data_IF_247190165675
#
_entry.id   IF_247190165675
#
_cell.length_a   1.000
_cell.length_b   1.000
_cell.length_c   1.000
_cell.angle_alpha   90.00
_cell.angle_beta   90.00
_cell.angle_gamma   90.00
#
_symmetry.space_group_name_H-M   'P 1'
#
loop_
_entity.id
_entity.type
_entity.pdbx_description
1 polymer ?
#
# COMPACT_ATOMS: atom_id res chain seq x y z
N UNK A 1 0.86 6.22 7.12
CA UNK A 1 0.81 4.96 6.72
C UNK A 1 0.53 3.69 5.51
N UNK A 2 1.68 3.77 4.91
CA UNK A 2 1.78 2.94 4.23
C UNK A 2 1.03 1.54 4.31
N UNK A 3 0.39 1.17 3.21
CA UNK A 3 -0.48 -0.31 3.12
C UNK A 3 -0.51 -1.22 2.26
N UNK A 4 0.40 -2.07 1.97
CA UNK A 4 0.68 -3.74 1.32
C UNK A 4 -0.14 -4.04 1.22
N UNK A 5 -0.62 -4.23 -0.18
CA UNK A 5 -2.01 -5.39 -0.49
C UNK A 5 -1.23 -6.28 -1.54
N UNK A 6 -1.36 -7.61 -1.25
CA UNK A 6 -1.14 -8.53 -2.07
C UNK A 6 -2.05 -8.87 -3.11
N UNK A 7 -2.72 -8.93 -4.24
CA UNK A 7 -2.68 -9.99 -5.01
C UNK A 7 -2.90 -11.24 -4.73
N UNK A 8 -1.19 -11.86 -4.71
CA UNK A 8 -1.13 -13.03 -3.86
C UNK A 8 -0.06 -13.19 -3.38
N UNK A 9 -0.64 -14.11 -2.01
CA UNK A 9 1.05 -14.15 -0.93
C UNK A 9 1.64 -15.84 -1.04
N UNK A 10 2.92 -15.72 -1.05
CA UNK A 10 3.64 -16.75 -0.25
C UNK A 10 2.57 -17.52 0.94
N UNK A 11 1.52 -17.85 0.94
CA UNK A 11 0.58 -18.23 1.94
C UNK A 11 -0.11 -19.74 1.99
N UNK A 12 0.48 -20.87 2.34
CA UNK A 12 0.37 -22.00 2.11
C UNK A 12 -1.60 -22.22 2.79
N UNK A 13 -2.34 -22.23 2.52
CA UNK A 13 -3.63 -22.35 3.62
C UNK A 13 -4.13 -23.47 4.25
N UNK A 14 -2.96 -24.28 3.75
CA UNK A 14 -3.16 -25.35 4.42
C UNK A 14 -1.68 -25.70 5.94
N UNK A 15 -0.88 -24.34 5.54
CA UNK A 15 0.19 -24.69 6.26
C UNK A 15 0.62 -23.10 6.82
N UNK A 16 -0.21 -22.72 7.65
CA UNK A 16 -0.18 -21.23 7.75
C UNK A 16 0.95 -20.82 8.85
N UNK A 17 1.74 -21.79 9.50
CA UNK A 17 2.84 -22.00 10.13
C UNK A 17 4.59 -21.92 9.38
N UNK A 18 4.27 -22.30 8.31
CA UNK A 18 5.45 -22.72 7.01
C UNK A 18 6.49 -21.85 7.68
N UNK A 19 7.74 -22.01 7.30
CA UNK A 19 8.76 -21.05 7.20
C UNK A 19 8.93 -20.00 6.57
N UNK A 20 8.37 -20.97 4.92
CA UNK A 20 8.97 -20.38 3.55
C UNK A 20 7.56 -19.35 3.17
N UNK A 21 6.43 -19.04 4.37
CA UNK A 21 5.28 -18.03 4.36
C UNK A 21 6.36 -16.80 4.03
N UNK A 22 5.40 -15.81 3.23
CA UNK A 22 5.51 -14.19 3.31
C UNK A 22 5.01 -13.79 4.99
N UNK A 23 6.11 -13.36 5.46
CA UNK A 23 6.10 -13.45 6.81
C UNK A 23 6.18 -12.03 7.12
N UNK A 24 5.13 -11.51 8.47
CA UNK A 24 4.73 -10.07 8.14
C UNK A 24 5.51 -9.37 9.08
N UNK A 25 7.00 -8.47 8.95
CA UNK A 25 7.54 -8.05 10.47
C UNK A 25 6.95 -6.78 10.44
N UNK A 26 6.00 -6.57 11.40
CA UNK A 26 5.91 -5.96 12.45
C UNK A 26 4.86 -6.10 13.30
N UNK A 27 4.92 -7.14 14.55
CA UNK A 27 3.99 -7.45 15.50
C UNK A 27 3.47 -9.01 15.39
N UNK A 28 3.83 -9.52 16.01
CA UNK A 28 3.44 -11.66 16.04
C UNK A 28 2.20 -10.91 16.22
N UNK A 29 1.03 -10.51 15.41
CA UNK A 29 -0.47 -10.61 15.68
C UNK A 29 -1.34 -10.50 15.22
N UNK A 30 -1.09 -10.43 13.89
CA UNK A 30 -2.21 -10.56 12.53
C UNK A 30 -1.45 -10.97 11.49
N UNK A 31 -1.86 -12.05 10.77
CA UNK A 31 -1.45 -12.66 9.95
C UNK A 31 -1.11 -12.10 8.38
N UNK A 32 -1.99 -11.03 8.48
CA UNK A 32 -2.23 -10.20 7.27
C UNK A 32 -1.26 -8.53 7.35
N UNK A 33 -0.48 -8.67 8.27
CA UNK A 33 0.09 -6.72 9.24
C UNK A 33 1.49 -6.59 8.62
N UNK A 34 1.77 -7.00 7.51
CA UNK A 34 3.08 -6.81 6.90
C UNK A 34 4.60 -6.11 7.60
N UNK A 35 4.81 -4.68 6.50
CA UNK A 35 5.66 -3.76 7.43
C UNK A 35 4.81 -2.83 8.33
N UNK A 36 4.92 -2.72 9.79
CA UNK A 36 4.15 -1.55 10.32
C UNK A 36 5.14 0.09 9.80
N UNK A 37 4.48 0.24 8.83
CA UNK A 37 4.96 1.67 8.22
C UNK A 37 4.58 2.51 9.37
N UNK A 38 5.04 2.86 10.51
CA UNK A 38 4.52 3.26 11.87
C UNK A 38 5.59 4.70 11.52
N UNK A 39 6.66 3.99 10.93
CA UNK A 39 7.51 5.31 10.31
C UNK A 39 7.07 5.93 8.11
N UNK A 40 6.79 7.43 7.94
CA UNK A 40 5.76 7.40 7.03
C UNK A 40 7.27 7.53 6.55
N UNK A 41 7.05 7.25 4.87
CA UNK A 41 7.37 6.87 3.79
C UNK A 41 8.72 5.85 3.29
N UNK A 42 8.52 4.35 4.28
CA UNK A 42 9.56 3.68 3.99
C UNK A 42 8.45 2.53 3.93
N UNK A 43 7.60 2.38 3.32
CA UNK A 43 6.33 1.67 2.68
C UNK A 43 6.34 1.31 1.11
N UNK A 44 7.05 2.09 0.59
CA UNK A 44 6.89 2.06 -0.93
C UNK A 44 8.77 1.73 -0.99
N UNK A 45 9.23 1.59 -0.27
CA UNK A 45 11.07 1.28 -0.21
C UNK A 45 10.76 -0.68 0.02
N UNK A 46 10.15 -0.88 0.76
CA UNK A 46 9.86 -1.99 0.74
C UNK A 46 8.95 -2.71 0.04
N UNK A 47 8.01 -1.81 -0.76
CA UNK A 47 6.89 -2.90 -1.78
C UNK A 47 7.94 -2.64 -3.15
N UNK A 48 9.36 -1.98 -3.46
CA UNK A 48 10.24 -2.20 -4.57
C UNK A 48 10.85 -3.58 -4.17
N UNK A 49 11.48 -3.80 -2.85
CA UNK A 49 11.96 -5.15 -2.39
C UNK A 49 11.47 -6.35 -2.95
N UNK A 50 10.27 -6.52 -2.49
CA UNK A 50 8.93 -7.14 -2.66
C UNK A 50 9.02 -7.31 -4.46
N UNK A 51 8.68 -6.55 -5.20
CA UNK A 51 8.41 -6.69 -6.04
C UNK A 51 9.75 -6.66 -7.11
N UNK A 52 10.63 -6.31 -6.94
CA UNK A 52 11.65 -6.67 -7.29
C UNK A 52 12.26 -8.11 -7.28
N UNK A 53 11.60 -8.66 -5.84
CA UNK A 53 12.16 -10.65 -5.66
C UNK A 53 11.21 -10.89 -6.56
N UNK A 54 9.96 -10.54 -6.33
CA UNK A 54 8.54 -11.31 -7.21
C UNK A 54 9.28 -11.65 -8.52
N UNK A 55 9.82 -10.42 -9.27
CA UNK A 55 10.30 -10.14 -10.54
C UNK A 55 11.36 -10.87 -10.86
N UNK A 56 12.90 -11.10 -10.35
CA UNK A 56 14.33 -11.42 -10.65
C UNK A 56 14.57 -12.88 -10.08
N UNK A 57 14.18 -12.94 -8.80
CA UNK A 57 14.46 -14.04 -7.60
C UNK A 57 13.32 -15.13 -8.13
N UNK A 58 12.11 -14.98 -7.55
CA UNK A 58 10.98 -15.72 -7.94
C UNK A 58 10.83 -16.18 -8.76
N UNK A 59 10.22 -15.22 -10.00
CA UNK A 59 9.87 -15.45 -11.41
C UNK A 59 8.21 -15.69 -11.30
N UNK A 60 7.73 -15.20 -10.09
CA UNK A 60 5.49 -15.69 -10.03
C UNK A 60 5.11 -14.56 -10.75
N UNK A 61 3.86 -14.95 -10.59
CA UNK A 61 2.56 -14.12 -11.21
C UNK A 61 2.46 -12.97 -10.43
N UNK A 62 2.82 -12.58 -9.25
CA UNK A 62 2.38 -11.51 -8.09
C UNK A 62 2.59 -10.55 -8.62
N UNK A 63 1.43 -9.33 -7.80
CA UNK A 63 1.72 -8.31 -7.67
C UNK A 63 1.77 -7.58 -6.55
N UNK A 64 2.62 -6.29 -6.27
CA UNK A 64 2.74 -5.48 -5.46
C UNK A 64 2.02 -4.18 -4.82
N UNK A 65 1.33 -3.89 -4.35
CA UNK A 65 0.53 -2.70 -4.24
C UNK A 65 1.27 -2.02 -2.88
N UNK A 66 1.24 -0.61 -3.01
CA UNK A 66 1.37 0.15 -2.19
C UNK A 66 0.30 1.24 -1.65
N UNK A 67 -0.34 1.54 -1.35
CA UNK A 67 -1.02 2.22 -0.56
C UNK A 67 -0.29 3.54 0.36
N UNK A 68 -0.70 4.47 -0.21
CA UNK A 68 -0.10 5.44 0.56
C UNK A 68 -0.02 7.53 0.33
N UNK A 69 -0.56 8.11 1.81
CA UNK A 69 -1.15 9.36 1.82
C UNK A 69 -0.05 10.28 1.08
N UNK A 70 -0.11 11.21 0.50
CA UNK A 70 0.09 12.56 0.13
C UNK A 70 0.86 12.74 0.96
N UNK A 71 0.26 13.44 2.58
CA UNK A 71 1.47 13.48 3.26
C UNK A 71 2.53 12.78 2.86
N UNK A 72 2.81 11.65 2.61
CA UNK A 72 3.92 10.35 2.96
C UNK A 72 4.84 10.49 1.40
N UNK A 73 4.17 10.83 0.76
CA UNK A 73 5.02 11.52 -0.85
C UNK A 73 5.93 12.61 -0.31
N UNK A 74 5.70 12.94 1.19
CA UNK A 74 6.73 14.49 1.31
C UNK A 74 8.31 13.97 1.64
N UNK A 75 8.57 12.72 2.05
CA UNK A 75 9.68 12.13 2.68
C UNK A 75 10.83 11.18 1.58
N UNK A 76 11.61 12.00 1.57
CA UNK A 76 12.66 12.23 0.29
C UNK A 76 12.79 10.52 0.18
N UNK A 77 12.98 9.52 1.08
CA UNK A 77 12.90 8.19 0.65
C UNK A 77 11.45 7.57 -0.16
N UNK A 78 10.77 8.41 -0.50
CA UNK A 78 9.31 7.84 -1.52
C UNK A 78 10.06 7.97 -3.06
N UNK A 79 11.00 9.49 -3.12
CA UNK A 79 11.56 9.30 -4.38
C UNK A 79 12.66 9.28 -4.57
N UNK A 80 13.83 7.90 -3.67
CA UNK A 80 14.56 7.35 -4.08
C UNK A 80 13.95 5.82 -4.26
N UNK A 81 12.59 5.68 -3.53
CA UNK A 81 12.23 4.21 -4.33
C UNK A 81 11.67 4.60 -5.59
N UNK A 82 10.58 5.36 -5.72
CA UNK A 82 10.17 6.09 -6.95
C UNK A 82 11.54 5.54 -8.26
N UNK A 83 12.53 6.15 -8.44
CA UNK A 83 13.56 6.16 -9.07
C UNK A 83 14.02 5.07 -9.03
N UNK A 84 14.44 3.81 -7.74
CA UNK A 84 14.68 2.57 -7.68
C UNK A 84 13.64 1.69 -8.77
N UNK A 85 11.99 1.47 -8.56
CA UNK A 85 11.52 0.86 -9.08
C UNK A 85 11.52 1.08 -10.92
N UNK A 86 11.59 2.62 -11.27
CA UNK A 86 11.65 3.06 -12.55
C UNK A 86 12.88 2.40 -13.19
N UNK A 87 14.52 2.33 -12.37
CA UNK A 87 15.26 1.43 -12.68
C UNK A 87 15.25 -0.15 -13.21
N UNK A 88 14.66 -0.51 -12.12
CA UNK A 88 14.69 -1.53 -12.25
C UNK A 88 13.21 -2.45 -12.95
N UNK A 89 12.85 -1.45 -13.45
CA UNK A 89 11.00 -1.53 -14.58
C UNK A 89 10.46 -2.24 -13.75
N UNK A 90 10.20 -2.25 -12.57
CA UNK A 90 9.16 -2.98 -12.21
C UNK A 90 7.36 -3.22 -12.13
N UNK A 91 7.00 -3.60 -13.35
CA UNK A 91 6.00 -3.64 -13.71
C UNK A 91 4.74 -4.75 -12.79
N UNK A 92 5.60 -4.97 -11.77
CA UNK A 92 4.63 -5.86 -11.17
C UNK A 92 4.72 -5.22 -10.04
N UNK A 93 4.88 -3.84 -9.64
CA UNK A 93 4.08 -2.62 -8.75
C UNK A 93 3.27 -1.60 -8.84
N UNK A 94 2.21 -1.24 -8.10
CA UNK A 94 1.49 -0.41 -8.46
C UNK A 94 1.19 0.27 -6.95
N UNK A 95 1.73 1.87 -7.18
CA UNK A 95 1.63 2.69 -6.02
C UNK A 95 0.56 3.36 -5.94
N UNK A 96 -0.28 3.54 -5.11
CA UNK A 96 -1.63 4.54 -4.79
C UNK A 96 -1.76 5.31 -4.09
N UNK A 97 -1.67 6.60 -4.56
CA UNK A 97 -1.22 8.21 -3.83
C UNK A 97 -2.83 8.28 -3.45
N UNK A 98 -3.29 8.14 -1.93
CA UNK A 98 -4.31 9.23 -1.40
C UNK A 98 -4.21 10.58 -1.60
N UNK A 99 -4.07 11.15 -2.10
CA UNK A 99 -4.54 12.73 -2.30
C UNK A 99 -5.86 13.22 -1.53
N UNK A 100 -5.72 13.35 -0.05
CA UNK A 100 -7.03 13.50 0.88
C UNK A 100 -6.52 15.13 0.99
N UNK A 101 -5.76 15.79 0.70
CA UNK A 101 -5.33 17.27 0.61
C UNK A 101 -5.12 17.65 2.20
N UNK A 102 -5.51 17.19 3.35
CA UNK A 102 -5.14 16.92 4.70
C UNK A 102 -4.09 16.21 5.26
N UNK A 103 -3.00 17.19 6.13
CA UNK A 103 -1.78 17.03 6.81
C UNK A 103 -2.16 16.49 8.22
N UNK A 104 -1.80 16.55 9.39
CA UNK A 104 -2.07 16.59 10.41
C UNK A 104 -2.81 17.47 11.20
N UNK A 105 -1.98 18.91 10.77
CA UNK A 105 -2.43 20.21 11.44
C UNK A 105 -3.20 20.85 10.66
N UNK A 106 -3.00 20.35 9.25
CA UNK A 106 -3.13 22.29 8.39
C UNK A 106 -3.67 21.54 6.78
N UNK A 107 -3.36 22.32 6.10
CA UNK A 107 -3.78 21.62 4.41
C UNK A 107 -2.16 21.47 4.43
N UNK A 108 -2.06 20.53 3.17
CA UNK A 108 -0.80 20.14 2.90
C UNK A 108 -0.30 21.19 1.73
N UNK A 109 1.05 21.49 1.14
CA UNK A 109 1.36 22.40 0.04
C UNK A 109 1.26 21.84 -1.21
N UNK A 110 0.39 20.75 -1.45
CA UNK A 110 0.00 20.43 -2.81
C UNK A 110 -1.26 21.07 -3.00
N UNK A 111 -2.16 20.54 -1.68
CA UNK A 111 -3.54 20.42 -1.69
C UNK A 111 -4.51 19.42 -2.40
N UNK A 112 -4.91 19.61 -3.29
CA UNK A 112 -5.54 18.96 -4.46
C UNK A 112 -4.90 19.11 -5.96
N UNK A 113 -3.72 19.46 -6.08
CA UNK A 113 -3.07 20.05 -7.46
C UNK A 113 -2.54 18.25 -8.16
N UNK A 114 -3.53 17.34 -8.25
CA UNK A 114 -3.20 15.80 -8.74
C UNK A 114 -2.58 16.33 -9.97
N UNK A 115 -2.29 16.90 -10.61
CA UNK A 115 -1.51 17.20 -12.08
C UNK A 115 -0.08 17.25 -11.83
N UNK A 116 0.03 18.10 -10.20
CA UNK A 116 1.52 17.92 -10.24
C UNK A 116 2.06 16.40 -9.25
N UNK A 117 1.26 15.89 -8.96
CA UNK A 117 1.67 14.41 -8.59
C UNK A 117 1.82 13.43 -9.38
N UNK A 118 0.64 13.39 -10.77
CA UNK A 118 0.98 12.79 -12.04
C UNK A 118 2.62 13.26 -12.31
N UNK A 119 2.88 14.42 -12.92
CA UNK A 119 3.75 15.33 -13.39
C UNK A 119 5.13 14.74 -13.03
N UNK A 120 5.20 14.59 -11.40
CA UNK A 120 6.12 13.93 -10.58
C UNK A 120 6.49 12.46 -10.90
N UNK A 121 5.56 11.55 -10.79
CA UNK A 121 5.42 10.33 -10.76
C UNK A 121 6.10 10.05 -12.05
N UNK A 122 5.58 10.34 -13.50
CA UNK A 122 5.83 10.20 -14.63
C UNK A 122 7.47 11.44 -15.01
N UNK A 123 7.31 11.89 -14.57
CA UNK A 123 8.82 12.21 -14.15
C UNK A 123 10.09 11.36 -13.84
N UNK A 124 9.27 10.73 -13.21
CA UNK A 124 10.25 9.63 -12.63
C UNK A 124 10.31 8.04 -12.70
N UNK A 125 9.69 8.27 -14.32
CA UNK A 125 9.29 7.05 -15.51
C UNK A 125 8.59 6.11 -14.92
N UNK A 126 7.40 6.57 -14.37
CA UNK A 126 6.25 5.88 -13.72
C UNK A 126 5.36 5.65 -14.74
N UNK A 127 4.40 4.87 -15.14
CA UNK A 127 2.90 5.22 -15.67
C UNK A 127 2.08 5.77 -14.85
N UNK A 128 1.36 6.78 -14.92
CA UNK A 128 0.53 7.00 -13.91
C UNK A 128 -1.10 7.24 -14.60
N UNK A 129 -1.70 6.91 -13.65
CA UNK A 129 -3.39 7.12 -13.72
C UNK A 129 -3.85 8.13 -12.53
N UNK A 130 -4.65 8.78 -13.17
CA UNK A 130 -5.31 9.89 -12.11
C UNK A 130 -7.19 9.53 -12.25
N UNK A 131 -7.20 9.25 -10.64
CA UNK A 131 -8.52 8.52 -10.62
C UNK A 131 -9.31 9.64 -9.70
N UNK A 132 -10.89 9.61 -9.79
CA UNK A 132 -11.70 9.79 -8.46
C UNK A 132 -11.60 8.93 -6.97
N UNK A 133 -10.96 8.47 -6.10
CA UNK A 133 -10.47 7.59 -5.55
C UNK A 133 -11.94 7.58 -4.64
N UNK A 134 -12.94 7.80 -5.17
CA UNK A 134 -14.41 7.49 -4.46
C UNK A 134 -15.30 6.45 -5.74
N UNK A 135 -15.20 6.74 -6.77
CA UNK A 135 -15.54 5.86 -7.69
C UNK A 135 -14.65 4.58 -8.14
N UNK A 136 -15.53 3.49 -7.81
CA UNK A 136 -14.94 2.21 -7.08
C UNK A 136 -14.89 1.33 -9.10
N UNK A 137 -15.74 1.95 -9.62
CA UNK A 137 -15.81 1.18 -11.44
C UNK A 137 -14.56 1.94 -12.07
N UNK A 138 -14.35 3.53 -12.04
CA UNK A 138 -12.75 3.79 -12.19
C UNK A 138 -11.50 3.04 -11.74
N UNK A 139 -11.57 2.42 -10.27
CA UNK A 139 -10.77 2.22 -9.76
C UNK A 139 -10.45 0.74 -10.22
N UNK A 140 -11.44 -0.33 -10.29
CA UNK A 140 -11.44 -1.57 -11.00
C UNK A 140 -10.79 -1.44 -12.22
N UNK A 141 -11.26 -0.22 -13.04
CA UNK A 141 -10.76 -0.11 -14.78
C UNK A 141 -9.19 0.53 -14.41
N UNK A 142 -8.76 1.14 -13.83
CA UNK A 142 -7.65 1.53 -13.54
C UNK A 142 -6.23 0.76 -13.02
N UNK A 143 -6.77 -0.19 -12.31
CA UNK A 143 -5.78 -1.69 -11.37
C UNK A 143 -6.05 -2.32 -12.54
N UNK A 144 -7.10 -2.71 -13.38
CA UNK A 144 -7.06 -4.01 -14.56
C UNK A 144 -6.02 -3.39 -15.86
N UNK A 145 -6.19 -2.09 -16.33
CA UNK A 145 -5.06 -1.41 -17.45
C UNK A 145 -3.65 -1.45 -16.77
N UNK A 146 -3.15 -0.98 -15.21
CA UNK A 146 -2.14 -1.66 -14.71
C UNK A 146 -1.48 -3.11 -14.48
N UNK A 147 -2.55 -3.83 -15.16
CA UNK A 147 -1.84 -5.33 -14.87
C UNK A 147 -1.56 -5.46 -16.47
N UNK A 148 -1.79 -4.79 -17.34
CA UNK A 148 -1.47 -4.61 -19.06
C UNK A 148 -0.29 -4.10 -19.11
N UNK A 149 0.47 -2.70 -18.19
CA UNK A 149 1.63 -1.88 -18.26
C UNK A 149 2.97 -3.14 -18.26
N UNK A 150 3.64 -3.07 -18.73
CA UNK A 150 5.07 -3.59 -18.62
C UNK A 150 6.22 -3.13 -19.00
N UNK A 151 7.33 -2.96 -18.53
CA UNK A 151 9.02 -2.60 -18.46
C UNK A 151 8.78 -1.11 -17.48
N UNK A 152 7.93 -1.03 -16.85
CA UNK A 152 7.75 0.00 -16.08
C UNK A 152 6.48 -0.24 -14.54
N UNK A 153 6.75 0.72 -13.50
CA UNK A 153 5.80 0.33 -12.85
C UNK A 153 5.03 1.72 -12.58
N UNK A 154 3.69 1.13 -12.00
CA UNK A 154 2.33 2.06 -12.56
C UNK A 154 1.88 2.87 -10.60
N UNK A 155 1.71 3.96 -10.99
CA UNK A 155 1.48 5.55 -9.95
C UNK A 155 -0.50 5.35 -10.58
N UNK A 156 -1.23 5.53 -9.10
CA UNK A 156 -2.61 5.67 -9.43
C UNK A 156 -2.36 6.71 -7.87
N UNK A 157 -3.02 8.20 -9.11
CA UNK A 157 -3.41 9.07 -8.11
C UNK A 157 -4.59 9.28 -7.52
N UNK A 158 -5.54 8.82 -6.75
CA UNK A 158 -6.60 8.97 -6.11
C UNK A 158 -6.77 10.25 -5.64
N UNK A 159 -7.79 10.95 -6.48
CA UNK A 159 -7.97 12.04 -4.97
C UNK A 159 -9.02 11.77 -4.34
N UNK A 160 -9.57 12.18 -3.45
CA UNK A 160 -10.00 11.52 -2.39
C UNK A 160 -10.03 12.73 -1.04
N UNK A 161 -11.00 12.60 -0.08
CA UNK A 161 -11.55 13.62 0.88
C UNK A 161 -11.34 12.64 1.96
N UNK A 162 -10.57 13.82 3.01
CA UNK A 162 -10.15 12.65 4.84
C UNK A 162 -11.84 12.72 5.66
N UNK A 163 -11.91 11.79 5.56
CA UNK A 163 -13.33 11.43 6.45
C UNK A 163 -14.48 11.33 6.02
N UNK A 164 -14.09 11.08 4.51
CA UNK A 164 -15.27 10.90 3.57
C UNK A 164 -16.79 10.04 4.40
N UNK A 165 -17.88 10.47 3.54
CA UNK A 165 -18.88 9.85 4.26
C UNK A 165 -19.30 10.10 5.71
N UNK A 166 -18.49 10.66 6.24
CA UNK A 166 -18.90 11.67 7.86
C UNK A 166 -19.37 12.81 7.72
N UNK A 167 -20.42 13.10 8.23
CA UNK A 167 -21.13 14.39 7.95
C UNK A 167 -20.57 15.40 8.86
N UNK A 168 -19.78 16.95 8.29
CA UNK A 168 -18.84 17.68 9.31
C UNK A 168 -18.00 17.27 9.60
N UNK A 169 -16.89 16.19 8.83
CA UNK A 169 -15.90 15.74 9.18
C UNK A 169 -15.12 15.57 8.06
N UNK A 170 -15.82 15.21 6.65
CA UNK A 170 -15.40 15.35 5.66
C UNK A 170 -14.92 17.01 5.19
N UNK A 171 -13.44 16.38 4.45
CA UNK A 171 -12.52 17.69 4.14
C UNK A 171 -12.29 18.41 5.28
N UNK A 172 -12.83 18.01 6.54
CA UNK A 172 -12.74 19.09 7.44
C UNK A 172 -11.10 18.79 8.63
N UNK A 173 -10.26 19.92 8.54
CA UNK A 173 -9.45 19.61 9.50
C UNK A 173 -9.28 19.67 10.65
N UNK A 174 -8.39 18.73 11.57
CA UNK A 174 -7.87 19.38 12.94
C UNK A 174 -8.83 17.72 13.57
N UNK A 175 -9.67 16.64 12.79
CA UNK A 175 -10.01 15.56 13.11
C UNK A 175 -8.97 14.46 12.40
N UNK A 176 -7.83 14.52 12.12
CA UNK A 176 -6.62 13.33 12.35
C UNK A 176 -6.17 12.83 13.53
N UNK A 177 -6.01 11.78 13.46
CA UNK A 177 -5.90 10.86 15.29
C UNK A 177 -6.73 11.31 15.88
N UNK A 178 -7.94 11.48 15.57
CA UNK A 178 -9.39 12.06 16.90
C UNK A 178 -10.43 10.46 16.41
N UNK A 179 -10.81 10.51 17.72
CA UNK A 179 -11.86 9.19 17.48
C UNK A 179 -13.26 9.94 17.26
N UNK A 180 -14.26 9.45 16.94
CA UNK A 180 -15.56 10.15 16.77
C UNK A 180 -15.99 9.83 18.22
N UNK A 181 -16.97 10.97 18.79
CA UNK A 181 -17.53 10.75 19.77
C UNK A 181 -18.89 9.82 19.70
N UNK A 182 -19.23 9.14 20.58
CA UNK A 182 -20.40 7.91 20.76
C UNK A 182 -21.24 8.08 20.67
N UNK A 183 -21.67 10.20 20.93
CA UNK A 183 -23.09 10.74 20.76
C UNK A 183 -23.20 10.91 19.07
N UNK A 184 -22.53 10.81 18.23
CA UNK A 184 -22.63 10.65 16.76
C UNK A 184 -22.36 9.62 16.04
N UNK A 185 -21.47 8.74 16.59
CA UNK A 185 -21.06 7.21 16.06
C UNK A 185 -22.48 6.77 15.72
N UNK A 186 -23.48 6.55 16.38
CA UNK A 186 -24.65 5.79 16.18
C UNK A 186 -25.19 6.62 14.79
N UNK A 187 -25.29 7.42 14.50
CA UNK A 187 -25.86 8.02 13.58
C UNK A 187 -25.37 8.29 12.44
N UNK A 188 -24.18 8.29 12.44
CA UNK A 188 -23.11 8.21 11.46
C UNK A 188 -23.13 6.88 10.66
N UNK A 189 -23.07 5.49 11.59
CA UNK A 189 -22.96 4.00 11.28
C UNK A 189 -24.34 3.87 10.79
N UNK A 190 -25.68 4.74 11.05
CA UNK A 190 -27.33 4.39 10.39
C UNK A 190 -27.00 4.84 8.93
N UNK A 191 -26.69 6.17 9.16
CA UNK A 191 -26.32 6.65 7.87
C UNK A 191 -25.55 6.10 6.85
N UNK A 192 -24.18 5.49 7.43
CA UNK A 192 -23.48 4.51 6.28
C UNK A 192 -24.58 3.24 6.22
N UNK A 193 -25.18 2.46 6.77
CA UNK A 193 -26.11 0.96 6.84
C UNK A 193 -27.10 1.58 5.61
N UNK A 194 -27.65 3.11 6.06
CA UNK A 194 -28.74 3.54 4.93
C UNK A 194 -27.87 3.31 3.22
N UNK A 195 -27.24 3.08 3.07
CA UNK A 195 -26.42 3.64 1.58
C UNK A 195 -25.87 1.57 0.98
N UNK A 196 -26.24 0.79 2.32
CA UNK A 196 -25.94 -0.42 1.66
C UNK A 196 -26.74 -1.23 0.77
N UNK A 197 -26.92 -0.91 -0.64
CA UNK A 197 -27.91 -1.98 -1.07
C UNK A 197 -27.97 -3.19 -1.47
N UNK A 198 -26.85 -3.48 -1.21
CA UNK A 198 -26.69 -4.74 -1.17
C UNK A 198 -26.12 -5.92 -0.19
N UNK A 199 -26.94 -7.48 0.05
CA UNK A 199 -26.50 -8.18 1.02
C UNK A 199 -25.60 -9.31 0.83
N UNK A 200 -24.57 -9.04 -0.42
CA UNK A 200 -24.13 -9.58 -0.89
C UNK A 200 -22.70 -10.31 -0.23
N UNK A 201 -21.82 -11.19 0.00
CA UNK A 201 -20.28 -11.47 0.71
C UNK A 201 -19.60 -11.72 -0.39
N UNK A 202 -18.66 -10.43 -0.58
CA UNK A 202 -17.47 -10.83 -1.32
C UNK A 202 -16.55 -11.41 -1.17
N UNK A 203 -16.39 -12.74 -1.88
CA UNK A 203 -15.30 -13.77 -1.57
C UNK A 203 -14.18 -13.54 -1.89
N UNK A 204 -13.62 -13.11 -1.55
CA UNK A 204 -12.00 -12.90 -2.75
C UNK A 204 -11.54 -14.59 -3.27
N UNK A 205 -11.23 -14.23 -4.32
CA UNK A 205 -10.24 -15.43 -4.51
C UNK A 205 -8.94 -15.73 -3.71
N UNK A 206 -8.58 -17.16 -3.72
CA UNK A 206 -7.37 -17.50 -2.99
C UNK A 206 -6.32 -16.96 -4.20
N UNK A 207 -5.01 -16.55 -3.30
CA UNK A 207 -3.57 -16.52 -3.48
C UNK A 207 -3.30 -18.01 -4.73
N UNK A 208 -2.71 -17.52 -5.76
CA UNK A 208 -2.03 -18.58 -6.52
C UNK A 208 -0.57 -18.91 -6.25
N UNK A 209 -0.13 -20.17 -5.80
CA UNK A 209 0.65 -20.30 -5.28
C UNK A 209 1.90 -20.95 -6.42
N UNK A 210 2.32 -19.81 -7.02
CA UNK A 210 3.16 -20.08 -8.62
C UNK A 210 4.68 -19.89 -8.13
N UNK A 211 4.62 -18.95 -6.84
CA UNK A 211 6.28 -19.06 -6.35
C UNK A 211 7.21 -20.22 -6.49
N UNK A 212 8.48 -20.39 -6.31
CA UNK A 212 9.39 -22.12 -6.18
C UNK A 212 9.21 -21.62 -4.48
N UNK A 213 9.55 -23.02 -3.64
CA UNK A 213 10.04 -22.70 -2.74
C UNK A 213 11.62 -22.36 -2.17
N UNK A 214 11.62 -21.58 -1.44
CA UNK A 214 12.70 -21.10 -1.04
C UNK A 214 13.13 -21.89 0.67
N UNK A 215 14.08 -22.73 0.23
CA UNK A 215 14.72 -23.69 1.39
C UNK A 215 15.81 -22.56 1.97
N UNK A 216 15.88 -22.06 3.59
CA UNK A 216 16.19 -21.33 3.99
C UNK A 216 17.08 -21.61 4.97
N UNK A 217 16.74 -23.38 5.41
CA UNK A 217 17.69 -23.98 6.40
C UNK A 217 19.46 -23.49 6.66
N UNK A 218 19.92 -23.38 5.30
CA UNK A 218 21.20 -23.79 4.69
C UNK A 218 21.61 -22.03 4.67
N UNK A 219 20.84 -21.24 5.20
CA UNK A 219 21.38 -19.32 5.39
C UNK A 219 22.09 -19.31 6.70
N UNK A 220 23.03 -19.65 6.44
CA UNK A 220 23.87 -19.03 7.69
C UNK A 220 24.33 -17.58 7.37
N UNK A 221 24.63 -16.89 8.69
CA UNK A 221 25.70 -15.63 9.11
C UNK A 221 27.34 -16.19 8.69
N UNK A 222 27.94 -15.63 7.70
CA UNK A 222 29.11 -15.48 7.30
C UNK A 222 29.92 -15.62 8.74
N UNK A 223 29.29 -14.34 9.43
CA UNK A 223 29.98 -14.06 11.09
C UNK A 223 29.02 -14.32 11.88
N UNK A 224 29.18 -14.67 13.33
CA UNK A 224 28.47 -14.06 14.29
C UNK A 224 28.50 -12.52 14.50
N UNK A 225 27.27 -11.79 14.74
CA UNK A 225 27.28 -9.86 14.97
C UNK A 225 27.85 -9.86 16.05
N UNK A 226 28.98 -8.81 15.79
CA UNK A 226 29.97 -8.23 16.76
C UNK A 226 29.62 -7.66 17.57
N UNK A 227 28.68 -7.84 18.05
CA UNK A 227 27.49 -7.52 19.75
C UNK A 227 27.71 -8.52 20.95
N UNK A 228 27.65 -7.64 22.20
CA UNK A 228 27.50 -9.12 23.24
C UNK A 228 25.79 -8.92 23.65
N UNK A 229 25.56 -9.50 24.37
CA UNK A 229 24.38 -9.43 24.92
C UNK A 229 24.59 -8.65 26.11
N UNK A 230 23.91 -7.26 26.37
CA UNK A 230 24.14 -6.64 26.66
C UNK A 230 24.57 -4.93 25.96
N UNK A 231 25.05 -4.92 25.05
CA UNK A 231 25.50 -3.42 24.17
C UNK A 231 24.61 -2.74 23.98
N UNK A 232 24.72 -1.73 24.54
CA UNK A 232 23.63 -0.87 23.94
C UNK A 232 23.89 0.10 22.60
#
# INVERSE_FOLDING_TARGET
MSVLFFHVMRYKQADPESPDNDRFILSKRLSFVEVATKWVGQGLGVACGMAYTGKYFDKASYRVYCLMGDVESSEGSVWEALAFASYYNLDNLVAIFDVNRLGHSCTLPLEHCIELYQKRCEAFGWNTYVVDGRDVEALCEVFWQATQVKNKPTAVVAKTFKGRGLPSVEDSENWHGKPMPKERADAIIKLIESQIETNRNLDPKPPIEDSPVVNITDIEMTSAPAYNVGDK
#
